data_IF_040913801747
#
_entry.id   IF_040913801747
#
_cell.length_a   1.000
_cell.length_b   1.000
_cell.length_c   1.000
_cell.angle_alpha   90.00
_cell.angle_beta   90.00
_cell.angle_gamma   90.00
#
_symmetry.space_group_name_H-M   'P 1'
#
loop_
_entity.id
_entity.type
_entity.pdbx_description
1 polymer ?
#
# COMPACT_ATOMS: atom_id res chain seq x y z
N UNK A 1 -25.27 -29.29 29.23
CA UNK A 1 -25.32 -28.16 28.42
C UNK A 1 -24.00 -28.01 27.94
N UNK A 2 -24.37 -27.83 26.42
CA UNK A 2 -23.21 -28.25 25.36
C UNK A 2 -22.26 -26.97 25.22
N UNK A 3 -21.39 -26.03 25.88
CA UNK A 3 -20.75 -24.97 25.58
C UNK A 3 -19.77 -25.25 24.39
N UNK A 4 -20.58 -24.68 23.23
CA UNK A 4 -19.88 -24.50 22.17
C UNK A 4 -18.71 -23.86 22.48
N UNK A 5 -17.06 -24.36 21.89
CA UNK A 5 -16.19 -23.78 21.89
C UNK A 5 -15.90 -22.45 20.79
N UNK A 6 -16.33 -21.24 21.54
CA UNK A 6 -16.01 -19.67 21.16
C UNK A 6 -14.97 -19.98 21.01
N UNK A 7 -14.21 -19.85 19.51
CA UNK A 7 -13.45 -19.44 18.40
C UNK A 7 -12.33 -18.74 19.37
N UNK A 8 -10.92 -19.05 20.63
CA UNK A 8 -10.37 -17.80 20.88
C UNK A 8 -9.54 -17.13 20.11
N UNK A 9 -10.10 -16.37 19.69
CA UNK A 9 -9.35 -15.02 18.57
C UNK A 9 -8.32 -14.78 19.29
N UNK A 10 -7.17 -15.76 19.09
CA UNK A 10 -6.06 -15.20 19.50
C UNK A 10 -5.68 -13.91 19.21
N UNK A 11 -6.18 -12.91 19.36
CA UNK A 11 -5.56 -11.44 18.84
C UNK A 11 -4.14 -11.89 18.79
N UNK A 12 -3.28 -11.79 17.73
CA UNK A 12 -2.40 -11.67 17.19
C UNK A 12 -1.60 -11.02 17.73
N UNK A 13 -0.78 -10.17 18.57
CA UNK A 13 -0.41 -8.86 18.74
C UNK A 13 1.19 -9.08 17.95
N UNK A 14 0.83 -8.01 17.42
CA UNK A 14 2.39 -7.77 16.39
C UNK A 14 3.02 -6.67 17.40
N UNK A 15 4.38 -6.02 16.91
CA UNK A 15 5.65 -5.37 17.12
C UNK A 15 5.24 -4.57 15.85
N UNK A 16 5.69 -3.08 16.38
CA UNK A 16 6.13 -2.32 14.99
C UNK A 16 7.07 -1.60 15.33
N UNK A 17 7.99 -1.48 13.81
CA UNK A 17 8.99 -0.43 14.35
C UNK A 17 9.04 0.58 13.45
N UNK A 18 9.46 1.61 13.97
CA UNK A 18 9.45 2.64 12.54
C UNK A 18 10.87 4.11 13.36
N UNK A 19 11.80 4.17 12.68
CA UNK A 19 12.82 4.69 12.63
C UNK A 19 13.54 4.43 13.73
N UNK A 20 13.55 2.91 14.21
CA UNK A 20 14.15 2.45 15.95
C UNK A 20 14.33 2.85 17.02
N UNK A 21 12.07 3.79 16.87
CA UNK A 21 11.36 3.38 17.97
C UNK A 21 10.45 1.97 17.56
N UNK A 22 9.83 1.42 18.72
CA UNK A 22 9.47 0.06 18.70
C UNK A 22 7.88 0.36 19.37
N UNK A 23 7.04 0.29 18.94
CA UNK A 23 5.69 0.45 19.45
C UNK A 23 4.69 -1.22 19.36
N UNK A 24 4.76 -1.23 20.98
CA UNK A 24 4.31 -2.98 21.35
C UNK A 24 3.28 -3.08 21.11
N UNK A 25 2.45 -4.14 21.23
CA UNK A 25 1.32 -4.85 20.99
C UNK A 25 0.09 -4.21 20.74
N UNK A 26 0.38 -3.72 19.31
CA UNK A 26 -0.62 -3.35 18.12
C UNK A 26 -1.52 -4.96 17.64
N UNK A 27 -2.86 -4.90 17.67
CA UNK A 27 -3.28 -5.77 17.15
C UNK A 27 -3.53 -6.12 15.73
N UNK A 28 -3.30 -7.10 15.29
CA UNK A 28 -3.94 -7.54 14.26
C UNK A 28 -4.97 -6.89 13.63
N UNK A 29 -6.10 -6.80 14.07
CA UNK A 29 -7.51 -6.50 14.00
C UNK A 29 -7.06 -5.12 13.44
N UNK A 30 -6.29 -3.96 14.00
CA UNK A 30 -6.25 -2.86 13.81
C UNK A 30 -5.78 -2.50 12.76
N UNK A 31 -4.57 -3.04 12.53
CA UNK A 31 -3.51 -2.73 11.23
C UNK A 31 -3.48 -2.36 9.97
N UNK A 32 -5.62 -2.85 10.24
CA UNK A 32 -5.92 -2.42 8.53
C UNK A 32 -6.41 -0.82 8.62
N UNK A 33 -7.72 -1.21 9.64
CA UNK A 33 -7.64 0.92 9.99
C UNK A 33 -6.32 1.43 10.34
N UNK A 34 -5.61 1.56 10.97
CA UNK A 34 -3.92 2.26 11.51
C UNK A 34 -3.48 2.49 9.99
N UNK A 35 -3.41 1.67 8.66
CA UNK A 35 -2.80 1.95 7.50
C UNK A 35 -3.83 2.72 6.75
N UNK A 36 -4.96 2.48 6.88
CA UNK A 36 -6.10 3.96 6.35
C UNK A 36 -5.91 4.62 6.75
N UNK A 37 -6.15 4.93 8.02
CA UNK A 37 -5.77 6.35 8.86
C UNK A 37 -4.77 6.98 8.63
N UNK A 38 -3.54 6.58 8.30
CA UNK A 38 -2.09 6.63 8.04
C UNK A 38 -1.14 6.85 9.20
N UNK A 39 -1.89 6.23 10.16
CA UNK A 39 -1.08 6.07 11.50
C UNK A 39 0.28 5.40 11.51
N UNK A 40 0.09 3.89 10.35
CA UNK A 40 1.02 3.37 10.19
C UNK A 40 1.49 3.71 8.42
N UNK A 41 2.97 3.83 8.00
CA UNK A 41 3.36 3.82 7.03
C UNK A 41 3.80 2.80 6.74
N UNK A 42 4.06 2.67 5.03
CA UNK A 42 5.00 1.78 3.92
C UNK A 42 6.17 1.23 4.20
N UNK A 43 6.52 2.06 5.08
CA UNK A 43 8.28 2.18 5.52
C UNK A 43 8.72 1.73 6.86
N UNK A 44 7.18 1.68 7.62
CA UNK A 44 7.56 0.92 9.18
C UNK A 44 7.60 -0.65 8.82
N UNK A 45 7.84 -1.25 9.54
CA UNK A 45 8.66 -2.57 9.63
C UNK A 45 7.52 -3.40 11.04
N UNK A 46 7.05 -4.41 10.26
CA UNK A 46 6.17 -5.36 11.51
C UNK A 46 6.59 -6.86 11.95
N UNK A 47 6.80 -7.17 12.92
CA UNK A 47 7.18 -8.05 13.69
C UNK A 47 6.31 -8.86 14.53
N UNK A 48 6.38 -10.25 14.44
CA UNK A 48 5.74 -11.16 15.35
C UNK A 48 6.62 -12.05 16.57
N UNK A 49 7.96 -11.98 16.44
CA UNK A 49 8.74 -12.51 17.08
C UNK A 49 10.02 -11.22 17.92
N UNK A 50 9.80 -10.10 17.23
CA UNK A 50 10.89 -9.13 17.84
C UNK A 50 12.20 -9.30 17.22
N UNK A 51 12.40 -10.45 16.40
CA UNK A 51 13.65 -10.85 15.74
C UNK A 51 13.64 -10.58 13.87
N UNK A 52 12.46 -10.81 13.45
CA UNK A 52 12.62 -10.53 11.99
C UNK A 52 11.45 -9.13 11.59
N UNK A 53 11.73 -9.05 11.18
CA UNK A 53 11.52 -7.28 10.79
C UNK A 53 11.20 -7.15 9.29
N UNK A 54 9.86 -6.69 8.67
CA UNK A 54 9.45 -7.16 7.91
C UNK A 54 9.18 -5.57 7.18
N UNK A 55 9.21 -4.68 6.49
CA UNK A 55 8.44 -3.92 5.85
C UNK A 55 6.72 -3.83 5.54
N UNK A 56 5.87 -3.38 5.95
CA UNK A 56 4.91 -3.12 5.97
C UNK A 56 4.57 -3.34 4.18
N UNK A 57 4.57 -2.64 3.30
CA UNK A 57 4.46 -2.28 2.24
C UNK A 57 4.63 -3.49 0.91
N UNK A 58 5.66 -4.77 1.74
CA UNK A 58 6.52 -5.83 1.26
C UNK A 58 5.74 -7.08 1.97
N UNK A 59 5.00 -6.90 3.12
CA UNK A 59 4.43 -7.97 3.60
C UNK A 59 3.05 -8.54 2.75
N UNK A 60 3.19 -9.50 2.60
CA UNK A 60 2.21 -10.39 1.70
C UNK A 60 0.50 -9.96 1.93
N UNK A 61 0.31 -9.81 3.10
CA UNK A 61 -1.00 -9.25 3.57
C UNK A 61 -1.53 -7.65 3.51
N UNK A 62 -0.22 -7.08 3.81
CA UNK A 62 -0.97 -5.69 4.21
C UNK A 62 -0.08 -4.49 2.83
N UNK A 63 0.80 -5.22 1.93
CA UNK A 63 0.88 -4.69 1.04
C UNK A 63 -0.33 -4.12 0.14
N UNK A 64 -1.00 -4.56 -0.26
CA UNK A 64 -2.24 -4.60 -0.75
C UNK A 64 -3.27 -2.82 -0.36
N UNK A 65 -3.03 -2.38 1.04
CA UNK A 65 -3.43 -1.32 1.46
C UNK A 65 -2.54 -0.35 1.38
N UNK A 66 -1.38 -0.79 1.03
CA UNK A 66 -0.71 0.60 0.57
C UNK A 66 -0.68 0.97 -0.73
N UNK A 67 -1.49 1.56 -1.66
CA UNK A 67 -1.55 1.98 -3.02
C UNK A 67 -0.62 2.58 -3.22
N UNK A 68 0.22 2.10 -4.56
CA UNK A 68 1.21 2.74 -5.15
C UNK A 68 0.57 4.17 -5.52
N UNK A 69 1.41 5.39 -5.20
CA UNK A 69 0.68 6.28 -5.86
C UNK A 69 0.49 5.83 -7.54
N UNK A 70 -0.63 6.86 -7.54
CA UNK A 70 -0.42 6.72 -9.37
C UNK A 70 0.53 7.56 -9.21
N UNK A 71 1.39 7.25 -10.52
CA UNK A 71 2.55 7.81 -10.62
C UNK A 71 1.68 8.77 -11.34
N UNK A 72 1.42 10.13 -10.96
CA UNK A 72 0.86 11.47 -11.55
C UNK A 72 1.92 11.76 -11.89
N UNK A 73 3.80 11.30 -12.51
CA UNK A 73 4.24 11.44 -13.50
C UNK A 73 3.49 11.68 -14.69
N UNK A 74 2.56 13.11 -14.48
CA UNK A 74 2.28 13.12 -15.72
C UNK A 74 3.16 14.44 -15.96
N UNK A 75 4.38 13.86 -16.11
CA UNK A 75 5.53 14.81 -16.70
C UNK A 75 4.76 16.05 -17.90
N UNK A 76 4.67 17.02 -17.85
CA UNK A 76 4.14 17.79 -18.89
C UNK A 76 4.59 17.67 -19.95
N UNK A 77 3.41 16.76 -20.90
CA UNK A 77 3.95 16.21 -22.44
C UNK A 77 4.76 17.50 -23.19
N UNK A 78 6.08 16.63 -23.89
CA UNK A 78 7.01 18.08 -24.42
C UNK A 78 5.74 19.27 -25.28
N UNK A 79 6.25 20.73 -25.25
CA UNK A 79 5.28 21.26 -26.13
C UNK A 79 5.52 20.83 -27.65
N UNK A 80 4.16 21.01 -28.23
CA UNK A 80 3.87 20.27 -29.74
C UNK A 80 3.36 18.80 -29.74
N UNK A 81 3.63 18.19 -28.94
CA UNK A 81 2.54 16.55 -29.36
C UNK A 81 1.24 16.71 -30.40
N UNK A 82 0.34 17.71 -29.76
CA UNK A 82 -0.71 18.10 -30.12
C UNK A 82 -0.83 18.47 -31.54
N UNK A 83 0.08 19.10 -32.04
CA UNK A 83 0.35 19.67 -33.30
C UNK A 83 0.67 18.69 -34.13
N UNK A 84 1.63 17.88 -33.90
CA UNK A 84 2.44 16.65 -34.55
C UNK A 84 0.71 15.48 -34.28
N UNK A 85 0.43 15.02 -33.36
CA UNK A 85 -0.71 14.36 -34.10
C UNK A 85 -2.07 14.61 -34.80
N UNK A 86 -2.63 16.28 -34.76
CA UNK A 86 -3.09 16.78 -35.64
C UNK A 86 -2.52 16.58 -37.14
N UNK A 87 -1.18 16.79 -37.32
CA UNK A 87 -0.43 16.56 -38.61
C UNK A 87 -0.99 15.29 -39.11
N UNK A 88 -0.39 14.62 -37.96
CA UNK A 88 -0.53 13.03 -38.41
C UNK A 88 -2.39 12.42 -38.89
N UNK A 89 -2.75 13.32 -37.96
CA UNK A 89 -4.78 12.79 -38.15
C UNK A 89 -5.15 13.48 -39.12
N UNK A 90 -4.35 14.75 -40.00
CA UNK A 90 -4.97 15.41 -41.52
C UNK A 90 -4.65 14.12 -42.70
N UNK A 91 -3.03 13.83 -42.86
CA UNK A 91 -2.68 12.95 -43.43
C UNK A 91 -2.93 11.47 -43.34
N UNK A 92 -3.69 10.85 -42.33
CA UNK A 92 -4.63 9.69 -42.38
C UNK A 92 -5.75 9.92 -43.25
N UNK A 93 -6.22 10.84 -43.04
CA UNK A 93 -7.72 11.58 -43.73
C UNK A 93 -7.52 11.89 -45.27
N UNK A 94 -6.42 12.00 -45.72
CA UNK A 94 -6.17 12.55 -46.71
C UNK A 94 -5.61 11.14 -47.99
N UNK A 95 -5.05 9.84 -46.84
CA UNK A 95 -5.19 8.30 -47.44
C UNK A 95 -6.73 7.58 -47.42
N UNK A 96 -7.55 8.41 -46.88
CA UNK A 96 -8.86 7.28 -46.93
C UNK A 96 -9.55 7.60 -48.21
#
# INVERSE_FOLDING_TARGET
>A
MNEKPTPKILHKRVFIRRSGQVIYNISTQSLISEIKEGRLQKDDEISTDRKRWVRLDRHYQLARYFPAEPSSTSDPLPPGVDQRLTEVSELLRELS
#
